data_IF_901073058480
#
_entry.id   IF_901073058480
#
_cell.length_a   1.000
_cell.length_b   1.000
_cell.length_c   1.000
_cell.angle_alpha   90.00
_cell.angle_beta   90.00
_cell.angle_gamma   90.00
#
_symmetry.space_group_name_H-M   'P 1'
#
loop_
_entity.id
_entity.type
_entity.pdbx_description
1 polymer ?
#
# COMPACT_ATOMS: atom_id res chain seq x y z
N UNK A 1 -28.00 -42.22 13.98
CA UNK A 1 -27.14 -41.95 15.25
C UNK A 1 -26.09 -42.46 15.21
N UNK A 2 -24.37 -41.55 15.61
CA UNK A 2 -23.34 -41.90 15.29
C UNK A 2 -22.48 -41.92 14.01
N UNK A 3 -21.38 -41.79 13.90
CA UNK A 3 -20.87 -40.53 12.58
C UNK A 3 -20.27 -40.85 11.17
N UNK A 4 -20.19 -40.06 10.20
CA UNK A 4 -18.65 -39.90 9.57
C UNK A 4 -17.89 -39.46 9.87
N UNK A 5 -16.79 -40.10 9.61
CA UNK A 5 -15.32 -40.16 10.21
C UNK A 5 -14.77 -39.40 9.22
N UNK A 6 -13.85 -38.61 8.83
CA UNK A 6 -12.98 -37.74 8.33
C UNK A 6 -11.81 -38.10 7.92
N UNK A 7 -11.37 -39.25 6.84
CA UNK A 7 -10.72 -39.34 6.25
C UNK A 7 -9.02 -38.26 5.94
N UNK A 8 -8.25 -38.22 6.66
CA UNK A 8 -6.38 -37.88 5.91
C UNK A 8 -6.01 -38.20 5.42
N UNK A 9 -6.26 -37.92 4.10
CA UNK A 9 -5.57 -38.12 3.22
C UNK A 9 -4.06 -37.33 2.93
N UNK A 10 -2.52 -37.78 3.37
CA UNK A 10 -1.39 -37.38 3.05
C UNK A 10 -1.11 -37.14 1.26
N UNK A 11 0.50 -36.59 1.28
CA UNK A 11 1.19 -36.53 0.17
C UNK A 11 0.87 -34.99 -1.01
N UNK A 12 1.49 -34.84 -1.48
CA UNK A 12 2.77 -33.89 -1.21
C UNK A 12 3.22 -32.49 -1.93
N UNK A 13 3.93 -31.56 -1.64
CA UNK A 13 4.73 -30.45 -2.15
C UNK A 13 4.61 -30.73 -4.05
N UNK A 14 3.77 -29.93 -4.52
CA UNK A 14 4.36 -29.09 -5.99
C UNK A 14 3.65 -27.95 -6.38
N UNK A 15 4.15 -27.22 -6.96
CA UNK A 15 4.01 -26.23 -8.20
C UNK A 15 2.96 -25.77 -8.43
N UNK A 16 2.83 -23.98 -8.57
CA UNK A 16 2.30 -22.91 -9.54
C UNK A 16 0.94 -23.66 -9.91
N UNK A 17 -0.31 -24.02 -9.35
CA UNK A 17 -1.74 -24.53 -10.71
C UNK A 17 -2.63 -22.88 -10.41
N UNK A 18 -2.51 -22.16 -11.78
CA UNK A 18 -2.89 -21.06 -12.51
C UNK A 18 -4.05 -22.15 -12.95
N UNK A 19 -5.42 -20.96 -12.42
CA UNK A 19 -7.02 -22.06 -12.76
C UNK A 19 -7.22 -20.86 -14.34
N UNK A 20 -7.32 -21.84 -15.44
CA UNK A 20 -7.89 -21.03 -16.34
C UNK A 20 -9.10 -22.35 -17.01
N UNK A 21 -10.25 -21.80 -16.79
CA UNK A 21 -11.51 -22.81 -16.83
C UNK A 21 -11.72 -21.95 -18.07
N UNK A 22 -11.58 -23.25 -19.37
CA UNK A 22 -11.84 -22.79 -20.65
C UNK A 22 -13.59 -22.85 -20.40
N UNK A 23 -13.97 -21.46 -21.57
CA UNK A 23 -15.61 -21.18 -21.66
C UNK A 23 -15.67 -21.43 -23.18
N UNK A 24 -16.14 -22.03 -23.34
CA UNK A 24 -17.22 -21.88 -25.19
C UNK A 24 -17.91 -20.36 -25.16
N UNK A 25 -17.56 -19.47 -26.32
CA UNK A 25 -18.43 -18.61 -26.97
C UNK A 25 -19.53 -19.04 -26.93
N UNK A 26 -20.61 -18.16 -26.46
CA UNK A 26 -21.56 -17.83 -26.66
C UNK A 26 -21.99 -16.22 -26.05
N UNK A 27 -22.82 -15.50 -26.96
CA UNK A 27 -22.71 -14.03 -26.88
C UNK A 27 -24.47 -13.98 -26.12
N UNK A 28 -24.31 -13.19 -24.99
CA UNK A 28 -25.71 -12.85 -24.02
C UNK A 28 -24.79 -13.25 -22.63
N UNK A 29 -24.96 -11.98 -22.29
CA UNK A 29 -25.17 -11.87 -20.62
C UNK A 29 -23.75 -12.34 -19.82
N UNK A 30 -22.81 -11.46 -19.77
CA UNK A 30 -21.66 -12.03 -18.58
C UNK A 30 -22.51 -11.63 -17.45
N UNK A 31 -22.34 -13.02 -16.63
CA UNK A 31 -22.28 -12.67 -15.00
C UNK A 31 -20.53 -13.17 -14.85
N UNK A 32 -19.87 -12.47 -14.48
CA UNK A 32 -18.79 -12.82 -13.95
C UNK A 32 -18.35 -11.43 -13.04
N UNK A 33 -18.31 -12.13 -11.63
CA UNK A 33 -18.26 -11.18 -10.67
C UNK A 33 -18.61 -9.78 -10.54
N UNK A 34 -19.32 -9.10 -10.38
CA UNK A 34 -19.68 -7.46 -10.34
C UNK A 34 -18.89 -6.60 -10.95
N UNK A 35 -18.11 -6.14 -11.37
CA UNK A 35 -17.69 -5.34 -11.85
C UNK A 35 -18.09 -5.10 -13.24
N UNK A 36 -18.55 -3.92 -13.19
CA UNK A 36 -18.79 -3.06 -14.13
C UNK A 36 -17.97 -1.99 -14.40
N UNK A 37 -17.10 -2.23 -14.40
CA UNK A 37 -16.07 -0.90 -14.56
C UNK A 37 -15.81 -0.25 -16.05
N UNK A 38 -16.58 0.44 -15.63
CA UNK A 38 -16.15 1.80 -16.35
C UNK A 38 -15.34 2.27 -17.64
N UNK A 39 -14.44 1.98 -17.46
CA UNK A 39 -12.45 1.80 -17.87
C UNK A 39 -11.51 0.54 -17.93
N UNK A 40 -11.67 -0.23 -19.28
CA UNK A 40 -10.58 -1.42 -18.89
C UNK A 40 -9.06 -0.57 -18.37
N UNK A 41 -8.24 -1.37 -17.66
CA UNK A 41 -6.77 -1.14 -17.37
C UNK A 41 -5.96 -0.66 -18.78
N UNK A 42 -5.77 -0.66 -20.02
CA UNK A 42 -5.12 -0.18 -21.23
C UNK A 42 -5.68 1.32 -21.38
N UNK A 43 -7.00 1.62 -20.84
CA UNK A 43 -7.55 3.26 -21.36
C UNK A 43 -7.05 4.16 -20.27
N UNK A 44 -6.23 3.72 -19.38
CA UNK A 44 -5.62 4.83 -18.31
C UNK A 44 -4.50 5.26 -18.60
N UNK A 45 -4.00 6.51 -19.13
CA UNK A 45 -2.37 6.84 -19.24
C UNK A 45 -1.81 7.56 -17.92
N UNK A 46 -2.49 7.45 -16.77
CA UNK A 46 -1.51 7.55 -15.46
C UNK A 46 -2.05 6.70 -14.62
N UNK A 47 -0.87 6.03 -14.12
CA UNK A 47 -1.62 5.35 -12.58
C UNK A 47 -0.50 6.33 -11.43
N UNK A 48 -1.28 6.60 -10.57
CA UNK A 48 -0.85 7.66 -9.36
C UNK A 48 -0.72 6.21 -8.43
N UNK A 49 0.26 6.33 -7.33
CA UNK A 49 0.37 5.07 -6.15
C UNK A 49 0.34 5.74 -5.27
N UNK A 50 -0.02 5.32 -4.08
CA UNK A 50 0.23 5.29 -2.53
C UNK A 50 1.82 4.45 -2.90
N UNK A 51 2.47 4.79 -2.05
CA UNK A 51 4.29 4.46 -1.46
C UNK A 51 3.98 3.18 -0.19
N UNK A 52 4.05 4.25 0.66
CA UNK A 52 4.12 3.57 1.80
C UNK A 52 3.12 2.92 2.73
N UNK A 53 2.94 1.35 2.11
CA UNK A 53 2.47 -0.02 2.64
C UNK A 53 1.48 -0.48 1.66
N UNK A 54 1.79 0.26 -0.13
CA UNK A 54 1.67 -0.24 -1.06
C UNK A 54 3.07 -0.59 -1.83
N UNK A 55 3.80 0.01 -1.64
CA UNK A 55 5.13 -0.37 -2.87
C UNK A 55 6.29 -0.41 -1.52
N UNK A 56 6.43 0.10 -0.61
CA UNK A 56 7.62 -0.06 0.40
C UNK A 56 6.79 -0.89 1.69
N UNK A 57 7.79 -1.65 2.29
CA UNK A 57 7.22 -2.81 3.49
C UNK A 57 7.50 -1.75 4.94
N UNK A 58 6.67 -0.71 4.89
CA UNK A 58 6.69 -0.12 6.56
C UNK A 58 6.55 -0.92 7.65
N UNK A 59 6.04 -1.65 7.51
CA UNK A 59 5.43 -2.98 8.45
C UNK A 59 6.92 -3.43 9.04
N UNK A 60 7.78 -4.09 8.03
CA UNK A 60 8.91 -5.00 8.04
C UNK A 60 9.97 -3.80 8.59
N UNK A 61 10.09 -2.80 8.31
CA UNK A 61 11.00 -1.71 8.29
C UNK A 61 10.87 -1.11 9.59
N UNK A 62 9.90 -0.98 10.31
CA UNK A 62 9.00 -0.58 11.76
C UNK A 62 9.50 -1.74 12.65
N UNK A 63 9.52 -2.85 12.28
CA UNK A 63 9.49 -4.19 13.17
C UNK A 63 10.96 -4.37 13.32
N UNK A 64 11.60 -4.25 12.30
CA UNK A 64 13.01 -4.57 12.25
C UNK A 64 13.91 -3.96 13.20
N UNK A 65 13.76 -2.87 13.17
CA UNK A 65 14.02 -1.32 13.87
C UNK A 65 13.59 -1.15 15.40
N UNK A 66 12.37 -1.77 15.46
CA UNK A 66 11.71 -1.90 17.24
C UNK A 66 12.86 -3.25 17.62
N UNK A 67 12.83 -4.26 16.72
CA UNK A 67 13.40 -5.18 17.67
C UNK A 67 15.04 -5.02 17.73
N UNK A 68 15.87 -4.14 16.77
CA UNK A 68 16.97 -3.72 17.39
C UNK A 68 17.12 -3.85 18.68
N UNK A 69 16.21 -2.58 18.65
CA UNK A 69 16.49 -1.88 20.04
C UNK A 69 15.96 -2.78 20.95
N UNK A 70 14.80 -3.66 20.73
CA UNK A 70 14.35 -4.51 22.33
C UNK A 70 15.77 -5.41 22.60
N UNK A 71 16.56 -5.93 21.33
CA UNK A 71 17.83 -7.02 21.56
C UNK A 71 18.80 -6.08 22.20
N UNK A 72 18.67 -4.71 21.99
CA UNK A 72 19.85 -4.36 22.98
C UNK A 72 19.43 -3.58 24.15
N UNK A 73 18.51 -3.76 24.40
CA UNK A 73 17.25 -3.40 25.83
C UNK A 73 17.21 -4.59 26.61
N UNK A 74 17.60 -5.71 26.01
CA UNK A 74 17.47 -7.42 26.60
C UNK A 74 15.74 -7.63 26.61
N UNK A 75 14.90 -6.52 26.15
CA UNK A 75 13.38 -6.59 25.96
C UNK A 75 12.64 -7.57 24.59
N UNK A 76 11.84 -8.52 25.27
CA UNK A 76 11.31 -9.44 24.36
C UNK A 76 10.34 -8.15 23.66
N UNK A 77 9.67 -8.10 22.54
CA UNK A 77 8.63 -7.48 22.28
C UNK A 77 7.69 -7.84 20.97
N UNK A 78 6.19 -8.41 21.01
CA UNK A 78 5.80 -8.69 19.58
C UNK A 78 5.52 -7.64 19.18
N UNK A 79 5.91 -8.50 17.79
CA UNK A 79 5.81 -6.88 16.39
C UNK A 79 4.40 -6.40 15.92
N UNK A 80 3.50 -7.86 16.00
CA UNK A 80 1.93 -7.48 15.30
C UNK A 80 1.30 -6.82 16.91
N UNK A 81 1.68 -6.39 17.84
CA UNK A 81 1.13 -5.60 19.31
C UNK A 81 2.28 -4.43 19.17
N UNK A 82 3.39 -4.25 18.66
CA UNK A 82 4.11 -3.11 18.26
C UNK A 82 3.46 -1.94 17.18
N UNK A 83 2.94 -2.59 16.12
CA UNK A 83 2.36 -2.21 14.73
C UNK A 83 0.82 -1.69 15.78
N UNK A 84 -0.15 -1.92 16.06
CA UNK A 84 -1.25 -2.00 16.13
C UNK A 84 -0.95 -0.64 17.63
N UNK A 85 0.03 -0.64 18.20
CA UNK A 85 0.56 0.66 18.93
C UNK A 85 0.88 1.74 18.57
N UNK A 86 1.79 1.54 17.24
CA UNK A 86 2.24 2.21 16.22
C UNK A 86 1.20 3.05 15.60
N UNK A 87 -0.13 2.26 15.27
CA UNK A 87 -1.43 3.25 14.70
C UNK A 87 -2.00 3.92 15.17
N UNK A 88 -1.86 3.38 16.49
CA UNK A 88 -3.54 4.25 17.25
C UNK A 88 -2.06 5.54 17.42
N UNK A 89 -0.95 5.24 18.00
CA UNK A 89 0.18 6.50 18.33
C UNK A 89 0.04 7.68 17.14
N UNK A 90 0.38 7.06 15.34
CA UNK A 90 0.35 7.86 14.76
C UNK A 90 -0.76 8.46 14.05
N UNK A 91 -2.14 7.87 14.90
CA UNK A 91 -3.50 8.82 14.44
C UNK A 91 -3.95 9.45 15.13
N UNK A 92 -2.84 10.25 16.53
CA UNK A 92 -3.74 11.13 17.24
C UNK A 92 -3.87 12.19 17.15
N UNK A 93 -4.70 13.15 18.10
CA UNK A 93 -4.20 14.08 17.54
C UNK A 93 -2.76 15.26 17.81
N UNK A 94 -2.58 16.27 16.85
CA UNK A 94 -1.25 17.11 16.87
C UNK A 94 -0.06 15.96 16.14
N UNK A 95 -0.39 14.77 15.27
CA UNK A 95 0.33 13.94 14.98
C UNK A 95 1.13 14.90 13.41
N UNK A 96 2.72 15.22 13.75
CA UNK A 96 3.51 15.84 12.29
C UNK A 96 3.18 14.53 11.43
N UNK A 97 4.14 15.49 10.18
CA UNK A 97 4.31 14.96 8.82
C UNK A 97 5.04 13.02 8.98
N UNK A 98 4.88 12.35 8.03
CA UNK A 98 5.32 11.23 8.12
C UNK A 98 6.62 10.72 7.20
N UNK A 99 7.97 10.66 7.52
CA UNK A 99 8.25 10.21 8.93
C UNK A 99 8.71 10.76 10.24
N UNK A 100 8.79 11.92 10.20
CA UNK A 100 9.05 12.72 10.98
C UNK A 100 8.47 12.64 12.59
N UNK A 101 7.28 12.24 12.47
CA UNK A 101 6.06 11.94 13.11
C UNK A 101 6.39 10.92 14.14
N UNK A 102 7.62 9.87 13.71
CA UNK A 102 7.78 8.44 14.39
C UNK A 102 8.76 8.86 15.69
N UNK A 103 9.29 9.54 16.01
CA UNK A 103 9.89 10.03 16.75
C UNK A 103 9.02 10.13 18.17
N UNK A 104 7.96 11.22 17.76
CA UNK A 104 6.69 11.13 18.65
C UNK A 104 6.18 10.00 19.41
N UNK A 105 5.80 8.94 17.92
CA UNK A 105 5.17 7.92 18.09
C UNK A 105 5.85 6.97 18.75
N UNK A 106 7.31 6.94 18.60
CA UNK A 106 8.47 5.50 19.16
C UNK A 106 8.13 5.77 21.29
N UNK A 107 8.38 7.81 21.35
CA UNK A 107 7.97 7.83 22.56
C UNK A 107 6.98 7.51 23.61
N UNK A 108 5.84 7.27 22.76
CA UNK A 108 4.54 6.95 22.91
C UNK A 108 4.12 5.35 23.04
N UNK A 109 4.94 4.66 22.42
CA UNK A 109 4.86 3.32 22.07
C UNK A 109 5.49 2.72 23.44
N UNK A 110 7.02 3.28 23.09
CA UNK A 110 8.47 2.39 23.68
C UNK A 110 7.86 1.94 25.67
N UNK A 111 7.06 2.82 26.45
CA UNK A 111 7.00 2.20 28.04
C UNK A 111 6.17 1.27 27.66
N UNK A 112 4.63 1.59 26.56
CA UNK A 112 3.66 0.13 26.70
C UNK A 112 4.49 -0.88 26.18
N UNK A 113 5.81 -1.35 25.49
CA UNK A 113 6.21 -2.27 24.92
C UNK A 113 7.79 -2.77 25.87
N UNK A 114 7.79 -1.74 27.04
CA UNK A 114 8.77 -2.15 27.62
C UNK A 114 10.59 -1.85 27.39
N UNK A 115 10.16 -0.84 26.31
CA UNK A 115 11.43 -0.37 25.20
C UNK A 115 11.80 1.27 26.31
N UNK A 116 13.13 1.41 25.97
CA UNK A 116 14.03 2.78 26.44
C UNK A 116 13.32 3.99 25.80
N UNK A 117 12.80 4.95 27.06
CA UNK A 117 11.99 5.59 26.49
C UNK A 117 12.80 7.16 26.15
N UNK A 118 14.11 6.93 25.40
CA UNK A 118 14.66 8.04 24.80
C UNK A 118 14.50 8.40 23.87
N UNK A 119 14.85 9.97 23.35
CA UNK A 119 14.76 10.67 21.98
C UNK A 119 15.36 10.10 21.01
N UNK A 120 16.25 9.84 21.37
CA UNK A 120 17.43 9.07 20.03
C UNK A 120 17.22 7.86 19.71
N UNK A 121 15.94 6.86 20.62
CA UNK A 121 15.68 5.56 19.52
C UNK A 121 14.63 5.86 18.94
N UNK A 122 13.75 7.21 18.98
CA UNK A 122 12.88 7.65 18.57
C UNK A 122 13.26 8.42 16.56
N UNK A 123 14.46 8.88 17.30
CA UNK A 123 15.27 9.58 15.84
C UNK A 123 15.77 8.34 15.38
N UNK A 124 16.58 7.03 15.85
CA UNK A 124 16.76 5.72 14.79
C UNK A 124 15.58 5.31 14.56
N UNK A 125 14.26 5.52 14.77
CA UNK A 125 12.92 5.15 13.99
C UNK A 125 12.74 5.47 13.12
N UNK A 126 12.94 6.83 13.36
CA UNK A 126 12.40 7.87 12.00
C UNK A 126 13.32 7.79 11.17
N UNK A 127 14.28 8.13 11.55
CA UNK A 127 16.07 7.68 10.11
C UNK A 127 16.13 6.20 9.63
N UNK A 128 15.27 5.28 10.46
CA UNK A 128 15.58 4.03 9.71
C UNK A 128 14.63 3.80 8.11
N UNK A 129 13.55 4.87 7.81
CA UNK A 129 12.73 4.97 7.21
C UNK A 129 13.73 4.92 5.54
N UNK A 130 14.88 5.32 5.92
CA UNK A 130 16.00 5.86 4.76
C UNK A 130 16.34 4.00 4.32
N UNK A 131 16.43 3.03 4.90
CA UNK A 131 16.86 1.59 4.67
C UNK A 131 15.71 0.90 4.63
N UNK A 132 14.14 1.30 4.65
CA UNK A 132 12.84 0.34 4.45
C UNK A 132 12.75 -0.28 2.78
N UNK A 133 12.51 -1.68 2.74
CA UNK A 133 12.58 -2.53 1.43
C UNK A 133 11.22 -2.12 0.73
N UNK A 134 11.49 -2.10 -0.33
CA UNK A 134 10.23 -2.37 -1.14
C UNK A 134 9.61 -3.92 -0.80
N UNK A 135 8.18 -3.68 -1.45
CA UNK A 135 7.70 -5.36 -1.28
C UNK A 135 8.54 -6.03 -2.45
N UNK A 136 8.76 -7.35 -2.70
CA UNK A 136 9.30 -8.10 -3.43
C UNK A 136 8.93 -8.24 -5.05
N UNK A 137 7.54 -7.61 -4.93
CA UNK A 137 6.88 -7.60 -6.18
C UNK A 137 6.87 -5.96 -6.58
N UNK A 138 6.87 -5.11 -6.16
CA UNK A 138 7.11 -3.74 -6.44
C UNK A 138 8.02 -3.37 -7.38
N UNK A 139 9.17 -3.38 -7.53
CA UNK A 139 10.41 -3.00 -8.36
C UNK A 139 9.81 -3.28 -9.92
N UNK A 140 9.92 -4.65 -9.86
CA UNK A 140 9.75 -5.12 -11.23
C UNK A 140 8.52 -4.93 -11.81
N UNK A 141 7.35 -4.74 -11.18
CA UNK A 141 5.87 -4.37 -11.24
C UNK A 141 6.20 -2.92 -11.99
N UNK A 142 6.32 -2.09 -10.98
CA UNK A 142 6.61 -1.07 -11.86
C UNK A 142 7.56 -0.71 -12.85
N UNK A 143 8.45 -1.09 -12.68
CA UNK A 143 9.36 -1.10 -14.53
C UNK A 143 8.15 -1.22 -15.51
N UNK A 144 7.64 -2.48 -15.05
CA UNK A 144 6.51 -2.91 -16.47
C UNK A 144 5.51 -2.20 -16.62
N UNK A 145 4.90 -1.71 -15.43
CA UNK A 145 4.11 -0.90 -15.59
C UNK A 145 4.13 0.73 -16.83
N UNK A 146 5.63 1.22 -16.08
CA UNK A 146 6.23 2.31 -16.56
C UNK A 146 6.82 2.22 -18.54
N UNK A 147 6.31 0.86 -19.09
CA UNK A 147 6.37 0.86 -20.40
C UNK A 147 5.11 1.87 -21.01
N UNK A 148 3.90 1.51 -20.42
CA UNK A 148 2.69 1.75 -20.64
C UNK A 148 1.85 3.14 -20.17
N UNK A 149 2.35 3.82 -18.99
CA UNK A 149 1.72 4.39 -18.00
C UNK A 149 2.61 5.19 -17.45
N UNK A 150 2.55 6.48 -17.50
CA UNK A 150 3.33 7.62 -16.70
C UNK A 150 3.01 7.53 -15.08
N UNK A 151 3.57 6.99 -14.71
CA UNK A 151 3.53 6.34 -12.94
C UNK A 151 3.84 8.21 -12.26
N UNK A 152 3.02 8.10 -11.26
CA UNK A 152 2.96 8.78 -10.36
C UNK A 152 3.09 8.95 -8.60
N UNK A 153 4.05 9.03 -8.30
CA UNK A 153 4.12 9.04 -6.58
C UNK A 153 3.01 9.89 -5.79
N UNK A 154 2.09 9.09 -4.65
CA UNK A 154 1.65 10.22 -3.66
C UNK A 154 1.37 9.73 -2.31
N UNK A 155 2.46 10.33 -1.76
CA UNK A 155 2.86 9.39 -0.59
C UNK A 155 2.82 11.04 0.71
N UNK A 156 2.44 10.58 1.71
CA UNK A 156 2.65 11.14 3.06
C UNK A 156 3.96 11.44 3.42
N UNK A 157 4.66 11.06 2.91
CA UNK A 157 6.35 10.47 3.36
C UNK A 157 6.82 12.14 2.80
N UNK A 158 7.63 12.65 4.11
CA UNK A 158 8.64 13.70 3.03
C UNK A 158 9.75 13.43 2.06
N UNK A 159 9.09 13.95 1.58
CA UNK A 159 10.84 14.16 0.24
C UNK A 159 11.96 13.64 0.78
N UNK A 160 12.49 13.91 2.04
CA UNK A 160 13.91 13.39 2.04
C UNK A 160 13.74 11.53 1.94
N UNK A 161 12.41 11.14 2.74
CA UNK A 161 12.43 9.75 2.85
C UNK A 161 12.05 9.14 1.42
N UNK A 162 11.29 10.24 1.10
CA UNK A 162 10.16 9.49 -0.23
C UNK A 162 12.02 9.24 -1.25
N UNK A 163 12.86 9.87 -1.50
CA UNK A 163 14.24 10.03 -1.88
C UNK A 163 14.66 8.75 -2.42
N UNK A 164 14.30 7.91 -1.04
CA UNK A 164 15.37 6.43 -0.52
C UNK A 164 14.39 5.72 -1.03
N UNK A 165 13.23 5.80 -0.94
CA UNK A 165 11.89 4.87 -1.46
C UNK A 165 11.96 4.65 -3.13
N UNK A 166 12.35 5.68 -3.96
CA UNK A 166 11.93 5.46 -5.04
C UNK A 166 13.17 5.20 -5.79
N UNK A 167 14.70 4.94 -5.43
CA UNK A 167 15.47 4.47 -5.68
C UNK A 167 15.43 3.19 -5.13
N UNK A 168 15.15 2.67 -3.85
CA UNK A 168 14.93 1.26 -3.51
C UNK A 168 13.70 0.55 -4.92
N UNK A 169 12.88 1.53 -5.31
CA UNK A 169 12.06 1.26 -6.13
C UNK A 169 12.59 0.87 -7.59
N UNK A 170 14.06 2.19 -8.19
CA UNK A 170 14.45 1.81 -9.36
C UNK A 170 14.23 2.92 -10.05
N UNK A 171 13.90 4.13 -9.35
CA UNK A 171 13.89 5.48 -10.18
C UNK A 171 12.30 5.77 -10.56
N UNK A 172 11.18 4.77 -10.43
CA UNK A 172 10.14 4.75 -11.93
C UNK A 172 9.09 6.06 -12.21
N UNK A 173 9.23 6.74 -11.11
CA UNK A 173 8.31 7.60 -11.55
C UNK A 173 8.67 8.82 -12.35
N UNK A 174 7.43 9.20 -13.26
CA UNK A 174 7.21 10.11 -13.97
C UNK A 174 7.17 11.87 -13.30
N UNK A 175 6.44 11.49 -12.24
CA UNK A 175 6.19 12.79 -11.32
C UNK A 175 5.85 12.27 -9.95
N UNK A 176 6.46 13.01 -8.67
CA UNK A 176 6.21 12.51 -7.30
C UNK A 176 5.88 13.64 -6.70
N UNK A 177 4.49 13.41 -5.60
CA UNK A 177 3.76 14.10 -4.68
C UNK A 177 4.14 13.76 -3.60
N UNK A 178 4.67 14.39 -2.67
CA UNK A 178 4.93 14.12 -1.11
C UNK A 178 4.62 15.52 0.00
N UNK A 179 4.37 14.84 1.28
CA UNK A 179 3.63 15.83 2.28
C UNK A 179 4.48 17.56 2.36
N UNK A 180 5.61 17.31 1.51
CA UNK A 180 6.46 19.28 1.30
C UNK A 180 5.58 19.80 0.37
N UNK A 181 5.23 18.89 -0.70
CA UNK A 181 4.78 19.89 -1.62
C UNK A 181 3.23 20.31 -1.88
N UNK A 182 2.31 19.49 -0.83
CA UNK A 182 0.87 19.40 -0.81
C UNK A 182 1.05 20.16 0.24
N UNK A 183 1.83 20.46 1.62
CA UNK A 183 1.33 21.06 2.48
C UNK A 183 0.65 19.98 3.77
N UNK A 184 -0.11 18.88 3.39
CA UNK A 184 -1.28 18.24 4.02
C UNK A 184 -0.97 16.37 3.65
N UNK A 185 -1.58 15.75 4.11
CA UNK A 185 -1.57 14.52 3.65
C UNK A 185 -2.64 13.85 3.27
N UNK A 186 -2.60 12.78 2.80
CA UNK A 186 -3.68 12.00 2.44
C UNK A 186 -4.34 11.46 4.10
N UNK A 187 -5.71 11.50 3.57
CA UNK A 187 -7.05 11.56 2.93
C UNK A 187 -7.59 13.14 2.82
N UNK A 188 -7.24 14.12 3.33
CA UNK A 188 -7.35 15.20 3.03
C UNK A 188 -7.38 15.46 1.07
N UNK A 189 -8.74 16.00 0.44
CA UNK A 189 -9.05 16.36 -0.60
C UNK A 189 -7.82 17.06 -1.16
N UNK A 190 -6.92 18.06 -0.59
CA UNK A 190 -6.42 18.93 -0.94
C UNK A 190 -5.03 18.70 -1.40
N UNK A 191 -4.49 17.39 -0.72
CA UNK A 191 -3.55 16.39 -1.76
C UNK A 191 -3.86 15.83 -3.22
N UNK A 192 -4.96 15.76 -3.06
CA UNK A 192 -5.18 15.22 -4.37
C UNK A 192 -5.54 15.76 -5.45
N UNK A 193 -5.95 17.35 -5.17
CA UNK A 193 -6.42 18.56 -5.59
C UNK A 193 -4.80 19.20 -6.74
N UNK A 194 -3.84 18.96 -6.08
CA UNK A 194 -2.52 18.86 -6.56
C UNK A 194 -2.13 18.11 -7.48
N UNK A 195 -2.18 17.08 -7.30
CA UNK A 195 -2.51 16.01 -8.23
C UNK A 195 -2.94 16.32 -9.40
N UNK A 196 -4.40 16.79 -9.01
CA UNK A 196 -5.07 17.01 -10.20
C UNK A 196 -4.88 17.74 -11.09
N UNK A 197 -4.43 19.09 -10.70
CA UNK A 197 -3.43 20.53 -11.33
C UNK A 197 -2.66 20.17 -12.25
N UNK A 198 -1.95 19.56 -11.42
CA UNK A 198 -0.96 18.63 -12.25
C UNK A 198 -0.83 17.83 -13.40
N UNK A 199 -2.26 17.22 -13.38
CA UNK A 199 -2.68 16.29 -14.62
C UNK A 199 -3.39 17.24 -15.36
N UNK A 200 -3.75 17.78 -15.07
CA UNK A 200 -5.03 19.31 -15.93
C UNK A 200 -4.26 20.05 -16.86
N UNK A 201 -2.53 20.81 -16.44
CA UNK A 201 -1.69 21.11 -16.87
C UNK A 201 -1.10 19.98 -17.97
N UNK A 202 -1.02 19.26 -17.93
CA UNK A 202 -0.44 18.36 -19.03
C UNK A 202 -2.33 18.01 -20.42
N UNK A 203 -2.95 18.44 -19.62
CA UNK A 203 -3.88 18.64 -20.80
C UNK A 203 -4.78 17.30 -20.95
N UNK A 204 -4.93 16.46 -19.62
CA UNK A 204 -5.51 15.05 -19.23
C UNK A 204 -6.66 15.98 -18.29
N UNK A 205 -6.98 14.32 -17.60
CA UNK A 205 -8.41 14.82 -16.45
C UNK A 205 -8.24 13.61 -15.35
N UNK A 206 -8.84 13.47 -14.15
CA UNK A 206 -8.86 12.53 -13.27
C UNK A 206 -9.31 11.14 -14.10
N UNK A 207 -10.33 11.32 -15.18
CA UNK A 207 -10.62 10.33 -16.03
C UNK A 207 -9.69 9.00 -16.75
N UNK A 208 -8.49 9.91 -16.94
CA UNK A 208 -7.48 9.46 -17.69
C UNK A 208 -6.25 8.44 -16.19
N UNK A 209 -6.83 8.24 -14.87
CA UNK A 209 -6.17 8.45 -13.87
C UNK A 209 -6.61 6.67 -12.99
N UNK A 210 -5.70 5.58 -12.83
CA UNK A 210 -5.94 4.99 -12.25
C UNK A 210 -5.25 5.25 -10.82
N UNK A 211 -5.60 5.23 -9.63
CA UNK A 211 -5.45 5.11 -8.17
C UNK A 211 -4.99 4.11 -7.56
N UNK A 212 -3.67 3.61 -7.32
CA UNK A 212 -3.84 2.24 -6.84
C UNK A 212 -2.68 2.63 -5.17
N UNK A 213 -3.31 2.07 -3.93
CA UNK A 213 -3.03 1.98 -3.19
C UNK A 213 -3.43 0.67 -2.20
N UNK A 214 -2.72 0.76 -1.11
CA UNK A 214 -3.40 -0.42 0.01
C UNK A 214 -4.02 -0.04 0.93
N UNK A 215 -4.33 1.60 1.35
CA UNK A 215 -4.95 1.64 2.18
C UNK A 215 -6.43 2.42 2.23
N UNK A 216 -7.59 1.74 2.44
CA UNK A 216 -9.09 1.69 2.36
C UNK A 216 -9.10 3.30 2.77
N UNK A 217 -8.45 3.83 4.30
CA UNK A 217 -8.93 4.78 4.48
C UNK A 217 -8.00 6.51 3.88
N UNK A 218 -6.52 6.32 3.55
CA UNK A 218 -5.87 7.03 3.12
C UNK A 218 -5.98 7.56 1.21
N UNK A 219 -6.60 6.14 0.89
CA UNK A 219 -6.42 6.38 -0.47
C UNK A 219 -7.97 6.27 -1.32
N UNK A 220 -8.34 4.91 -1.04
CA UNK A 220 -9.27 3.96 -2.03
C UNK A 220 -10.52 4.40 -1.32
N UNK A 221 -10.89 4.65 -0.17
CA UNK A 221 -12.08 5.83 0.29
C UNK A 221 -12.09 7.09 -0.52
N UNK A 222 -11.29 8.11 0.15
CA UNK A 222 -11.14 9.61 -0.46
C UNK A 222 -11.11 9.69 -2.16
N UNK A 223 -10.16 8.46 -2.86
CA UNK A 223 -10.29 8.58 -3.94
C UNK A 223 -11.67 8.59 -4.99
N UNK A 224 -12.13 7.29 -4.52
CA UNK A 224 -13.74 6.68 -4.94
C UNK A 224 -14.33 8.45 -4.35
N UNK A 225 -14.76 9.00 -3.47
CA UNK A 225 -15.41 10.15 -3.19
C UNK A 225 -14.91 11.01 -3.94
N UNK A 226 -13.92 11.62 -4.12
CA UNK A 226 -13.11 12.48 -5.63
C UNK A 226 -13.38 11.93 -7.06
N UNK A 227 -14.00 10.82 -7.43
CA UNK A 227 -14.32 10.02 -8.72
C UNK A 227 -13.44 9.62 -9.63
N UNK A 228 -12.15 9.24 -8.71
CA UNK A 228 -11.13 8.68 -9.56
C UNK A 228 -11.67 6.70 -9.74
N UNK A 229 -11.16 6.28 -11.01
CA UNK A 229 -11.04 4.98 -10.70
C UNK A 229 -10.19 4.74 -9.68
N UNK A 230 -10.63 3.32 -9.12
CA UNK A 230 -9.17 2.78 -8.64
C UNK A 230 -9.15 1.40 -8.22
N UNK A 231 -7.33 1.17 -7.61
CA UNK A 231 -7.07 -0.35 -7.61
C UNK A 231 -6.62 -0.70 -6.15
N UNK A 232 -7.23 -1.26 -5.82
CA UNK A 232 -6.80 -2.15 -4.51
C UNK A 232 -5.81 -2.89 -4.18
N UNK A 233 -4.53 -2.44 -3.67
CA UNK A 233 -3.73 -3.27 -3.21
C UNK A 233 -3.66 -4.15 -2.00
N UNK A 234 -4.09 -5.62 -1.34
CA UNK A 234 -4.31 -5.97 -0.41
C UNK A 234 -3.28 -6.58 0.09
N UNK A 235 -2.41 -5.91 -0.07
CA UNK A 235 -0.68 -6.41 0.56
C UNK A 235 -1.33 -7.16 1.81
N UNK A 236 -2.08 -7.29 3.16
CA UNK A 236 -2.51 -8.23 4.25
C UNK A 236 -3.59 -9.12 3.42
N UNK A 237 -4.04 -9.31 2.63
CA UNK A 237 -5.10 -10.24 2.18
C UNK A 237 -4.77 -11.89 3.17
N UNK A 238 -3.57 -12.12 3.46
CA UNK A 238 -3.34 -13.47 4.13
C UNK A 238 -3.39 -13.63 5.51
N UNK A 239 -3.27 -12.51 6.03
CA UNK A 239 -3.10 -11.75 7.29
C UNK A 239 -4.38 -11.02 7.69
N UNK A 240 -4.51 -11.33 9.50
CA UNK A 240 -5.29 -10.66 9.93
C UNK A 240 -5.15 -9.51 10.44
N UNK A 241 -6.50 -8.41 10.57
CA UNK A 241 -5.87 -7.39 10.87
C UNK A 241 -5.21 -6.53 10.25
N UNK A 242 -5.16 -4.85 10.57
CA UNK A 242 -4.95 -4.06 9.86
C UNK A 242 -3.27 -3.39 10.23
N UNK A 243 -2.73 -4.32 10.82
CA UNK A 243 -1.45 -4.62 11.22
C UNK A 243 -0.71 -2.66 11.61
N UNK A 244 0.00 -1.88 10.69
CA UNK A 244 0.14 -0.19 10.74
C UNK A 244 -0.90 0.29 10.51
N UNK A 245 -1.50 0.28 9.78
CA UNK A 245 -2.76 0.58 8.90
C UNK A 245 -3.97 0.64 9.37
N UNK A 246 -4.42 2.54 9.47
CA UNK A 246 -5.33 2.59 10.43
C UNK A 246 -6.73 1.46 9.61
N UNK A 247 -7.83 1.00 10.61
CA UNK A 247 -8.94 0.39 10.11
C UNK A 247 -9.62 1.68 9.52
N UNK A 248 -10.11 1.22 8.57
CA UNK A 248 -11.21 2.29 8.05
C UNK A 248 -12.59 2.11 8.55
N UNK A 249 -13.77 3.27 8.74
CA UNK A 249 -14.67 3.06 9.36
C UNK A 249 -15.86 2.20 8.37
N UNK A 250 -15.40 2.84 7.22
CA UNK A 250 -16.30 1.74 6.48
C UNK A 250 -15.42 1.37 4.80
N UNK A 251 -15.96 -0.07 4.67
CA UNK A 251 -15.13 -0.54 3.45
C UNK A 251 -15.96 0.16 2.26
N UNK A 252 -14.53 0.47 1.06
CA UNK A 252 -14.90 0.97 -0.43
C UNK A 252 -15.05 -0.08 -1.14
N UNK A 253 -15.91 -0.69 -1.55
CA UNK A 253 -15.51 -1.36 -2.75
C UNK A 253 -14.86 -1.17 -4.29
N UNK A 254 -13.28 -1.61 -4.93
CA UNK A 254 -12.67 -0.88 -5.45
C UNK A 254 -12.75 -1.55 -6.57
N UNK A 255 -12.58 -0.45 -8.04
CA UNK A 255 -12.60 -0.94 -9.24
C UNK A 255 -11.99 -1.94 -9.92
N UNK A 256 -10.80 -2.18 -9.09
CA UNK A 256 -9.85 -3.14 -9.37
C UNK A 256 -9.25 -3.78 -8.38
N UNK A 257 -9.09 -4.72 -7.99
CA UNK A 257 -8.78 -5.82 -6.68
C UNK A 257 -7.70 -6.77 -7.28
N UNK A 258 -6.88 -6.73 -6.57
CA UNK A 258 -5.29 -7.55 -6.51
C UNK A 258 -4.57 -7.54 -4.86
N UNK A 259 -3.86 -8.35 -4.41
CA UNK A 259 -3.39 -9.49 -3.53
C UNK A 259 -1.49 -8.33 -3.71
N UNK A 260 -1.09 -8.01 -5.03
CA UNK A 260 0.24 -7.76 -5.28
C UNK A 260 0.07 -6.37 -6.90
N UNK A 261 1.51 -5.96 -6.38
CA UNK A 261 1.60 -5.48 -7.74
C UNK A 261 2.01 -5.94 -8.78
N UNK A 262 2.82 -6.89 -8.95
CA UNK A 262 2.79 -8.40 -9.90
C UNK A 262 1.09 -8.89 -10.33
N UNK A 263 0.43 -8.97 -9.50
CA UNK A 263 -0.75 -9.35 -9.81
C UNK A 263 -1.66 -7.80 -10.92
N UNK A 264 -1.62 -7.04 -10.73
CA UNK A 264 -1.48 -5.79 -11.07
C UNK A 264 -0.92 -5.49 -12.32
N UNK A 265 0.55 -6.07 -12.53
CA UNK A 265 1.54 -5.67 -13.71
C UNK A 265 1.04 -7.17 -15.09
N UNK A 266 0.70 -8.13 -14.41
CA UNK A 266 0.17 -9.17 -15.42
C UNK A 266 -1.39 -9.07 -15.79
N UNK A 267 -2.03 -8.50 -15.03
CA UNK A 267 -3.29 -7.99 -15.52
C UNK A 267 -3.45 -7.06 -16.80
N UNK A 268 -2.45 -6.00 -16.29
CA UNK A 268 -2.22 -5.00 -17.75
C UNK A 268 -1.67 -5.88 -18.82
N UNK A 269 -0.56 -6.46 -18.99
CA UNK A 269 -0.23 -7.14 -19.71
C UNK A 269 -1.36 -8.02 -20.72
N UNK A 270 -2.17 -8.97 -19.99
CA UNK A 270 -3.14 -10.01 -20.62
C UNK A 270 -4.35 -8.48 -21.33
N UNK A 271 -4.50 -7.49 -20.34
CA UNK A 271 -5.53 -6.85 -21.24
C UNK A 271 -5.29 -5.86 -22.50
N UNK A 272 -3.47 -5.81 -22.78
CA UNK A 272 -2.72 -5.49 -23.87
C UNK A 272 -2.37 -6.29 -25.08
N UNK A 273 -2.82 -7.89 -24.75
CA UNK A 273 -2.21 -8.49 -25.92
C UNK A 273 -3.50 -9.03 -26.77
#
# INVERSE_FOLDING_TARGET
MRPFQQERGKHPADGNRIFFLKSAFRPGTRKNWGIDVHKSLPEFKYMTFDVVGTLIDFEGGLKDCLAGIAAEASVAIDGEEALSLYRAARYSKGADLFPDDLVRVYLDIAPKLGLPTERKYGERLRDSAANWRAFGDSAEALARLAKNYRLVAMTNARRWAFDFFAKELGDPFYAAFTADDTGTEKPDPAFFDKVFDFIGSQGNSKDDVLHVAQSQYHDIGISRKLGLTNCWIERRHAQKGYGGTIEPAEFTEPDYHFTSMAGLADAVAVARS
#
